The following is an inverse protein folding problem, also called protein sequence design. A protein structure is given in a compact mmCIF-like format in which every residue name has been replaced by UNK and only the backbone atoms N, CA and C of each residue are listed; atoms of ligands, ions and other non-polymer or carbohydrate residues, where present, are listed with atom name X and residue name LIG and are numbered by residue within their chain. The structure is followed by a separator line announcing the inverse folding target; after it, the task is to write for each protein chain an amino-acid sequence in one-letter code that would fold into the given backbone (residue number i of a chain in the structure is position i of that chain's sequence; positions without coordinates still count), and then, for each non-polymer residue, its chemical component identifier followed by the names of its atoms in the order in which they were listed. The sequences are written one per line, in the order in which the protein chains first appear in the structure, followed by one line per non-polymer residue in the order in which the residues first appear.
data_IF_496843894238
#
_entry.id   IF_496843894238
#
_cell.length_a   1.000
_cell.length_b   1.000
_cell.length_c   1.000
_cell.angle_alpha   90.00
_cell.angle_beta   90.00
_cell.angle_gamma   90.00
#
_symmetry.space_group_name_H-M   'P 1'
#
loop_
_entity.id
_entity.type
_entity.pdbx_description
1 polymer ?
#
# COMPACT_ATOMS: atom_id res chain seq x y z
N UNK A 1 -40.61 0.22 -25.53
CA UNK A 1 -39.81 -0.76 -25.65
C UNK A 1 -39.16 -1.33 -26.72
N UNK A 2 -40.00 -1.30 -27.48
CA UNK A 2 -39.41 -2.28 -29.47
C UNK A 2 -38.28 -1.30 -29.54
N UNK A 3 -38.06 0.43 -29.76
CA UNK A 3 -37.27 1.19 -30.13
C UNK A 3 -35.59 0.99 -29.87
N UNK A 4 -35.60 0.30 -28.92
CA UNK A 4 -34.18 0.05 -28.25
C UNK A 4 -32.71 -0.60 -28.51
N UNK A 5 -33.65 -1.87 -29.70
CA UNK A 5 -33.06 -3.36 -30.24
C UNK A 5 -32.21 -2.43 -30.98
N UNK A 6 -32.20 -1.20 -32.26
CA UNK A 6 -31.97 -1.24 -33.03
C UNK A 6 -30.72 -0.17 -32.56
N UNK A 7 -29.89 0.44 -31.88
CA UNK A 7 -29.04 1.19 -31.95
C UNK A 7 -27.50 0.60 -31.37
N UNK A 8 -27.52 -0.31 -30.69
CA UNK A 8 -26.60 -0.67 -30.09
C UNK A 8 -26.08 -2.07 -30.70
N UNK A 9 -25.43 -1.88 -31.98
CA UNK A 9 -25.16 -2.74 -33.02
C UNK A 9 -23.44 -3.27 -32.35
N UNK A 10 -23.61 -4.20 -31.62
CA UNK A 10 -22.40 -4.72 -30.26
C UNK A 10 -23.03 -5.87 -29.92
N UNK A 11 -22.29 -6.96 -30.20
CA UNK A 11 -22.49 -8.50 -30.12
C UNK A 11 -21.89 -8.83 -28.74
N UNK A 12 -22.10 -8.25 -27.81
CA UNK A 12 -21.89 -9.25 -26.22
C UNK A 12 -22.85 -9.81 -25.75
N UNK A 13 -22.21 -11.01 -25.21
CA UNK A 13 -23.31 -12.05 -24.56
C UNK A 13 -23.35 -10.92 -23.39
N UNK A 14 -24.79 -11.08 -23.05
CA UNK A 14 -25.38 -10.51 -21.65
C UNK A 14 -25.70 -8.69 -22.06
N UNK A 15 -25.20 -8.18 -22.87
CA UNK A 15 -24.96 -6.62 -22.84
C UNK A 15 -26.78 -6.45 -22.75
N UNK A 16 -27.64 -6.86 -23.17
CA UNK A 16 -28.71 -6.30 -23.70
C UNK A 16 -29.68 -6.46 -22.40
N UNK A 17 -29.31 -7.68 -21.63
CA UNK A 17 -29.93 -7.98 -20.09
C UNK A 17 -29.20 -6.98 -19.58
N UNK A 18 -27.87 -6.12 -19.35
CA UNK A 18 -27.28 -5.43 -18.55
C UNK A 18 -27.92 -3.89 -19.24
N UNK A 19 -28.08 -3.64 -19.84
CA UNK A 19 -29.20 -2.52 -20.59
C UNK A 19 -30.19 -2.34 -19.96
N UNK A 20 -31.16 -3.63 -19.73
CA UNK A 20 -32.62 -3.33 -19.63
C UNK A 20 -32.28 -3.58 -17.91
N UNK A 21 -31.57 -3.65 -17.25
CA UNK A 21 -31.04 -3.71 -15.22
C UNK A 21 -30.49 -1.88 -15.40
N UNK A 22 -29.89 -1.46 -16.18
CA UNK A 22 -29.29 -0.47 -16.28
C UNK A 22 -30.90 0.43 -16.41
N UNK A 23 -31.95 0.30 -17.44
CA UNK A 23 -32.53 1.15 -17.68
C UNK A 23 -33.81 1.12 -16.48
N UNK A 24 -33.77 -0.12 -15.71
CA UNK A 24 -34.53 -0.56 -14.55
C UNK A 24 -34.31 -0.65 -13.31
N UNK A 25 -33.19 0.19 -13.34
CA UNK A 25 -32.19 -0.10 -11.57
C UNK A 25 -31.78 1.65 -11.51
N UNK A 26 -31.55 2.61 -12.26
CA UNK A 26 -31.25 3.78 -12.77
C UNK A 26 -32.26 4.66 -13.20
N UNK A 27 -33.35 5.09 -12.40
CA UNK A 27 -34.27 6.07 -12.89
C UNK A 27 -34.34 7.56 -12.14
N UNK A 28 -34.82 8.39 -12.68
CA UNK A 28 -34.61 9.69 -12.39
C UNK A 28 -34.80 10.69 -13.34
N UNK A 29 -33.91 11.85 -12.49
CA UNK A 29 -33.97 13.21 -13.03
C UNK A 29 -32.19 12.68 -13.96
N UNK A 30 -32.03 13.12 -15.02
CA UNK A 30 -30.33 12.99 -15.28
C UNK A 30 -30.18 11.44 -15.49
N UNK A 31 -30.80 10.46 -15.22
CA UNK A 31 -30.93 9.15 -15.32
C UNK A 31 -31.78 8.54 -16.88
N UNK A 32 -31.63 7.23 -17.00
CA UNK A 32 -32.31 6.37 -18.32
C UNK A 32 -31.59 6.25 -19.49
N UNK A 33 -31.60 4.69 -20.30
CA UNK A 33 -30.87 4.44 -20.93
C UNK A 33 -30.88 5.41 -22.47
N UNK A 34 -31.62 6.39 -22.79
CA UNK A 34 -31.94 7.36 -23.71
C UNK A 34 -30.84 8.82 -23.57
N UNK A 35 -30.74 8.75 -22.13
CA UNK A 35 -29.94 9.42 -22.16
C UNK A 35 -27.93 9.01 -22.55
N UNK A 36 -28.75 7.95 -21.99
CA UNK A 36 -26.66 6.81 -22.16
C UNK A 36 -26.71 6.86 -23.87
N UNK A 37 -27.65 6.53 -24.36
CA UNK A 37 -27.69 6.45 -25.51
C UNK A 37 -27.09 7.73 -26.48
N UNK A 38 -27.51 8.74 -26.08
CA UNK A 38 -27.63 10.06 -26.84
C UNK A 38 -26.05 10.39 -26.44
N UNK A 39 -25.18 9.93 -25.39
CA UNK A 39 -24.37 10.00 -25.18
C UNK A 39 -23.03 9.40 -26.23
N UNK A 40 -23.82 8.16 -26.41
CA UNK A 40 -23.20 6.97 -27.03
C UNK A 40 -22.86 7.42 -28.13
N UNK A 41 -23.90 8.04 -28.86
CA UNK A 41 -23.57 8.32 -30.31
C UNK A 41 -23.00 9.56 -30.55
N UNK A 42 -22.87 10.15 -29.51
CA UNK A 42 -21.68 11.45 -29.87
C UNK A 42 -19.84 10.71 -29.70
N UNK A 43 -19.41 9.43 -29.36
CA UNK A 43 -18.77 8.52 -29.25
C UNK A 43 -18.29 7.49 -30.40
N UNK A 44 -19.78 7.10 -30.87
CA UNK A 44 -19.41 6.46 -32.12
C UNK A 44 -18.98 6.94 -33.17
N UNK A 45 -18.10 6.21 -33.99
CA UNK A 45 -17.40 6.27 -34.60
C UNK A 45 -17.38 5.48 -36.18
N UNK A 46 -17.46 6.04 -37.52
CA UNK A 46 -18.12 4.86 -38.76
C UNK A 46 -16.66 3.91 -38.54
N UNK A 47 -17.27 2.71 -38.42
CA UNK A 47 -16.28 1.64 -38.55
C UNK A 47 -15.63 1.14 -37.60
N UNK A 48 -16.23 1.84 -36.48
CA UNK A 48 -16.12 0.99 -35.04
C UNK A 48 -16.19 -0.84 -34.81
N UNK A 49 -14.92 -1.36 -34.31
CA UNK A 49 -15.26 -2.69 -34.12
C UNK A 49 -15.96 -2.67 -32.52
N UNK A 50 -16.74 -4.19 -32.24
CA UNK A 50 -17.09 -4.11 -31.11
C UNK A 50 -16.71 -4.06 -29.62
N UNK A 51 -15.46 -4.44 -30.04
CA UNK A 51 -14.82 -3.72 -28.37
C UNK A 51 -14.69 -2.50 -28.51
N UNK A 52 -14.65 -1.53 -29.35
CA UNK A 52 -14.27 -0.16 -29.35
C UNK A 52 -15.81 0.26 -29.20
N UNK A 53 -16.44 -0.16 -29.70
CA UNK A 53 -18.43 0.25 -29.22
C UNK A 53 -18.48 -0.31 -27.75
N UNK A 54 -18.48 -1.08 -27.14
CA UNK A 54 -18.48 -1.17 -25.71
C UNK A 54 -17.20 -0.14 -24.48
N UNK A 55 -16.21 -0.18 -25.20
CA UNK A 55 -15.05 1.02 -23.99
C UNK A 55 -15.83 2.52 -24.59
N UNK A 56 -16.67 2.53 -25.69
CA UNK A 56 -17.41 4.05 -26.31
C UNK A 56 -18.81 4.23 -25.25
N UNK A 57 -19.32 2.85 -24.78
CA UNK A 57 -20.52 2.69 -24.10
C UNK A 57 -19.95 2.82 -22.65
N UNK A 58 -19.14 2.06 -22.03
CA UNK A 58 -18.32 2.58 -20.87
C UNK A 58 -17.84 3.94 -20.76
N UNK A 59 -17.31 4.16 -21.46
CA UNK A 59 -17.13 5.59 -21.39
C UNK A 59 -18.38 6.65 -21.24
N UNK A 60 -19.15 6.63 -22.02
CA UNK A 60 -20.48 7.40 -22.01
C UNK A 60 -21.54 7.36 -21.00
N UNK A 61 -21.55 6.51 -20.13
CA UNK A 61 -22.24 6.06 -18.78
C UNK A 61 -20.79 6.92 -17.89
N UNK A 62 -19.36 6.46 -17.51
CA UNK A 62 -18.65 7.25 -17.03
C UNK A 62 -18.48 8.91 -16.93
N UNK A 63 -18.74 9.35 -17.98
CA UNK A 63 -19.02 10.41 -18.50
C UNK A 63 -20.27 11.22 -17.99
N UNK A 64 -21.38 10.56 -17.56
CA UNK A 64 -22.18 10.66 -17.18
C UNK A 64 -22.23 10.90 -15.98
N UNK A 65 -21.51 10.59 -14.97
CA UNK A 65 -21.76 10.72 -13.37
C UNK A 65 -21.23 12.05 -13.10
N UNK A 66 -21.89 12.85 -12.05
CA UNK A 66 -21.66 13.95 -11.73
C UNK A 66 -22.07 14.40 -10.40
N UNK A 67 -22.17 15.62 -9.56
CA UNK A 67 -22.53 15.65 -8.26
C UNK A 67 -23.81 15.49 -7.94
N UNK A 68 -25.11 15.46 -8.90
CA UNK A 68 -26.29 15.72 -9.19
C UNK A 68 -26.40 14.16 -9.44
N UNK A 69 -26.22 13.31 -10.61
CA UNK A 69 -26.07 12.30 -11.12
C UNK A 69 -24.77 11.11 -10.46
N UNK A 70 -24.50 11.08 -9.46
CA UNK A 70 -23.25 10.05 -9.21
C UNK A 70 -23.51 8.28 -9.18
N UNK A 71 -24.62 8.18 -9.47
CA UNK A 71 -25.05 6.66 -9.67
C UNK A 71 -24.96 6.05 -11.36
N UNK A 72 -24.32 7.35 -12.16
CA UNK A 72 -23.61 6.46 -13.36
C UNK A 72 -22.50 6.07 -13.10
N UNK A 73 -21.97 6.15 -11.93
CA UNK A 73 -20.44 4.94 -11.56
C UNK A 73 -20.80 4.13 -11.78
N UNK A 74 -22.28 3.46 -10.92
CA UNK A 74 -22.48 2.09 -11.19
C UNK A 74 -22.90 1.25 -11.83
N UNK A 75 -23.48 2.11 -13.08
CA UNK A 75 -24.08 1.91 -14.94
C UNK A 75 -22.68 1.85 -15.73
N UNK A 76 -21.61 2.50 -15.53
CA UNK A 76 -20.49 2.32 -15.89
C UNK A 76 -19.70 1.26 -15.62
N UNK A 77 -19.83 0.69 -14.30
CA UNK A 77 -19.13 -0.14 -13.58
C UNK A 77 -19.84 -1.72 -14.62
N UNK A 78 -21.25 -1.70 -14.34
CA UNK A 78 -21.76 -2.93 -14.85
C UNK A 78 -21.43 -3.38 -16.22
N UNK A 79 -21.37 -2.18 -17.25
CA UNK A 79 -20.93 -1.91 -18.58
C UNK A 79 -19.55 -2.66 -18.65
N UNK A 80 -18.94 -1.79 -18.21
CA UNK A 80 -17.28 -2.94 -17.78
C UNK A 80 -16.94 -4.18 -17.29
N UNK A 81 -17.93 -4.80 -16.82
CA UNK A 81 -17.78 -5.93 -15.75
C UNK A 81 -18.88 -6.56 -17.10
N UNK A 82 -19.42 -6.56 -17.54
CA UNK A 82 -20.25 -7.10 -18.75
C UNK A 82 -19.05 -7.23 -19.87
N UNK A 83 -19.08 -6.80 -20.64
CA UNK A 83 -17.40 -6.95 -21.52
C UNK A 83 -16.37 -7.53 -20.70
N UNK A 84 -15.73 -7.23 -20.11
CA UNK A 84 -14.68 -8.53 -19.26
C UNK A 84 -15.42 -9.61 -19.02
N UNK A 85 -16.50 -10.04 -18.42
CA UNK A 85 -16.92 -11.59 -18.44
C UNK A 85 -16.59 -12.01 -19.55
N UNK A 86 -17.32 -11.77 -20.28
CA UNK A 86 -16.95 -12.03 -22.06
C UNK A 86 -15.93 -12.28 -22.73
N UNK A 87 -15.08 -11.60 -22.14
CA UNK A 87 -13.43 -11.99 -21.99
C UNK A 87 -12.87 -12.87 -21.28
N UNK A 88 -12.98 -13.15 -20.32
CA UNK A 88 -13.03 -14.24 -19.38
C UNK A 88 -13.55 -15.42 -19.96
N UNK A 89 -14.90 -15.77 -20.07
CA UNK A 89 -15.11 -17.02 -20.81
C UNK A 89 -14.73 -17.48 -21.72
N UNK A 90 -14.59 -16.27 -22.78
CA UNK A 90 -13.87 -16.51 -24.23
C UNK A 90 -13.18 -17.27 -24.36
N UNK A 91 -11.75 -16.95 -23.28
CA UNK A 91 -10.40 -17.02 -23.06
C UNK A 91 -10.95 -18.71 -22.05
N UNK A 92 -11.36 -18.68 -21.38
CA UNK A 92 -12.00 -20.22 -20.61
C UNK A 92 -12.47 -20.89 -21.10
N UNK A 93 -13.25 -20.28 -22.63
CA UNK A 93 -13.58 -21.90 -23.46
C UNK A 93 -12.59 -22.16 -24.26
N UNK A 94 -11.95 -21.32 -24.97
CA UNK A 94 -10.70 -21.27 -25.89
C UNK A 94 -10.06 -22.52 -25.11
N UNK A 95 -9.51 -22.75 -23.76
CA UNK A 95 -8.40 -23.22 -23.28
C UNK A 95 -9.15 -24.76 -22.64
N UNK A 96 -10.99 -24.63 -22.91
CA UNK A 96 -11.60 -26.21 -22.67
C UNK A 96 -11.84 -26.35 -20.99
N UNK A 97 -11.81 -25.20 -20.46
CA UNK A 97 -11.92 -25.05 -18.62
C UNK A 97 -13.56 -24.67 -18.66
N UNK A 98 -14.09 -25.78 -17.94
CA UNK A 98 -15.42 -25.56 -17.25
C UNK A 98 -15.92 -25.38 -15.80
N UNK A 99 -14.82 -25.16 -15.18
CA UNK A 99 -15.31 -24.81 -13.66
C UNK A 99 -14.01 -24.55 -12.86
N UNK A 100 -14.77 -24.21 -11.66
CA UNK A 100 -13.62 -23.56 -10.45
C UNK A 100 -12.45 -24.45 -10.53
N UNK A 101 -12.70 -25.63 -10.24
CA UNK A 101 -11.17 -27.18 -10.15
C UNK A 101 -10.57 -27.03 -10.92
N UNK A 102 -10.70 -27.46 -12.49
CA UNK A 102 -10.16 -27.26 -13.31
C UNK A 102 -9.66 -25.91 -13.92
N UNK A 103 -9.98 -24.99 -13.92
CA UNK A 103 -9.57 -23.60 -13.37
C UNK A 103 -8.53 -23.51 -12.92
N UNK A 104 -8.30 -23.50 -11.36
CA UNK A 104 -7.05 -23.85 -10.05
C UNK A 104 -6.03 -24.62 -11.01
N UNK A 105 -6.48 -25.70 -11.02
CA UNK A 105 -5.29 -26.83 -11.94
C UNK A 105 -4.57 -26.33 -12.82
N UNK A 106 -5.22 -26.00 -13.79
CA UNK A 106 -4.64 -25.67 -14.67
C UNK A 106 -4.41 -24.30 -14.49
N UNK A 107 -4.21 -22.71 -13.52
CA UNK A 107 -3.75 -21.95 -13.40
C UNK A 107 -2.42 -22.23 -12.97
N UNK A 108 -2.16 -23.85 -11.95
CA UNK A 108 -1.25 -24.25 -10.97
C UNK A 108 -0.27 -24.63 -11.56
N UNK A 109 -0.40 -25.21 -12.70
CA UNK A 109 0.44 -26.05 -13.93
C UNK A 109 0.81 -24.58 -14.59
N UNK A 110 0.54 -23.60 -14.91
CA UNK A 110 1.07 -22.63 -15.56
C UNK A 110 1.70 -21.83 -14.52
N UNK A 111 1.77 -21.83 -12.67
CA UNK A 111 2.83 -21.20 -12.16
C UNK A 111 1.92 -20.32 -11.45
N UNK A 112 0.54 -19.97 -12.15
CA UNK A 112 -0.10 -18.44 -11.92
C UNK A 112 -0.95 -18.69 -10.67
N UNK A 113 -1.14 -19.82 -9.84
CA UNK A 113 -2.23 -20.25 -9.22
C UNK A 113 -0.85 -21.29 -7.96
N UNK A 114 -1.36 -21.17 -6.65
CA UNK A 114 -0.27 -21.79 -5.51
C UNK A 114 -0.68 -22.75 -5.30
N UNK A 115 0.02 -23.83 -5.89
CA UNK A 115 -0.31 -25.82 -5.71
C UNK A 115 -0.95 -26.09 -4.14
N UNK A 116 -0.45 -25.44 -3.25
CA UNK A 116 -1.05 -25.28 -1.75
C UNK A 116 -2.62 -25.37 -1.57
N UNK A 117 -3.02 -24.59 -2.67
CA UNK A 117 -4.45 -24.86 -2.19
C UNK A 117 -4.92 -25.99 -2.99
N UNK A 118 -4.55 -26.97 -3.99
CA UNK A 118 -4.84 -28.22 -4.55
C UNK A 118 -4.46 -29.33 -3.21
N UNK A 119 -3.50 -28.71 -2.68
CA UNK A 119 -2.83 -29.74 -1.35
C UNK A 119 -3.60 -29.77 -0.45
N UNK A 120 -4.25 -28.84 0.13
CA UNK A 120 -5.50 -28.63 1.42
C UNK A 120 -6.26 -28.84 0.69
N UNK A 121 -7.57 -28.60 -0.18
CA UNK A 121 -8.73 -28.67 -0.59
C UNK A 121 -9.09 -29.50 -1.89
N UNK A 122 -9.87 -30.69 -1.33
CA UNK A 122 -10.57 -31.69 -2.39
C UNK A 122 -10.95 -31.48 -3.58
N UNK A 123 -11.32 -31.77 -4.35
CA UNK A 123 -11.99 -31.32 -5.57
C UNK A 123 -13.52 -31.07 -5.28
N UNK A 124 -13.84 -31.76 -4.22
CA UNK A 124 -15.47 -31.69 -3.61
C UNK A 124 -15.43 -30.36 -3.22
N UNK A 125 -13.98 -30.20 -2.16
CA UNK A 125 -14.57 -29.24 -1.94
C UNK A 125 -14.62 -28.09 -2.00
N UNK A 126 -13.54 -27.65 -3.68
CA UNK A 126 -13.61 -26.88 -4.69
C UNK A 126 -14.78 -26.76 -5.60
N UNK A 127 -15.37 -27.44 -5.55
CA UNK A 127 -16.45 -27.57 -6.17
C UNK A 127 -17.76 -26.86 -5.66
N UNK A 128 -17.90 -27.77 -4.38
CA UNK A 128 -18.58 -26.71 -3.28
C UNK A 128 -18.12 -25.29 -3.31
N UNK A 129 -17.15 -25.20 -2.91
CA UNK A 129 -16.90 -23.44 -2.92
C UNK A 129 -17.34 -22.73 -4.16
N UNK A 130 -17.37 -23.67 -5.27
CA UNK A 130 -18.06 -22.96 -6.27
C UNK A 130 -19.50 -22.37 -6.26
N UNK A 131 -20.33 -23.11 -5.83
CA UNK A 131 -21.77 -22.90 -5.82
C UNK A 131 -21.78 -21.59 -4.45
N UNK A 132 -20.57 -21.17 -3.89
CA UNK A 132 -20.67 -19.88 -3.25
C UNK A 132 -20.66 -18.73 -3.55
N UNK A 133 -20.50 -18.79 -5.12
CA UNK A 133 -20.14 -17.62 -5.82
C UNK A 133 -21.87 -16.62 -6.13
N UNK A 134 -21.29 -15.64 -6.00
CA UNK A 134 -22.89 -14.74 -6.48
C UNK A 134 -22.35 -13.58 -7.50
N UNK A 135 -22.74 -13.75 -8.37
CA UNK A 135 -22.21 -12.74 -9.44
C UNK A 135 -23.50 -11.21 -9.80
N UNK A 136 -24.78 -11.01 -8.17
CA UNK A 136 -24.98 -10.43 -8.33
C UNK A 136 -24.45 -9.00 -7.09
N UNK A 137 -23.45 -9.34 -6.56
CA UNK A 137 -22.11 -8.78 -6.12
C UNK A 137 -21.31 -8.09 -6.60
N UNK A 138 -21.60 -8.31 -8.28
CA UNK A 138 -20.57 -7.22 -9.50
C UNK A 138 -21.29 -6.25 -9.30
N UNK A 139 -22.93 -5.90 -8.79
CA UNK A 139 -23.17 -4.31 -8.96
C UNK A 139 -23.06 -3.68 -7.88
N UNK A 140 -22.15 -4.20 -6.35
CA UNK A 140 -21.71 -3.34 -5.73
C UNK A 140 -20.80 -2.24 -6.12
N UNK A 141 -19.84 -2.70 -7.18
CA UNK A 141 -18.62 -1.85 -7.23
C UNK A 141 -18.88 -0.58 -8.19
N UNK A 142 -18.12 0.12 -7.95
CA UNK A 142 -18.11 1.87 -8.48
C UNK A 142 -17.07 1.17 -9.69
N UNK A 143 -16.79 2.58 -10.68
CA UNK A 143 -16.62 1.80 -11.93
C UNK A 143 -14.99 2.03 -11.51
N UNK A 144 -14.54 2.95 -10.58
CA UNK A 144 -12.96 3.34 -10.75
C UNK A 144 -12.85 1.84 -9.58
N UNK A 145 -13.07 1.93 -8.97
CA UNK A 145 -12.82 0.06 -7.98
C UNK A 145 -12.75 -0.89 -8.77
N UNK A 146 -13.92 -1.15 -9.59
CA UNK A 146 -13.70 -2.49 -10.26
C UNK A 146 -12.30 -2.50 -11.30
N UNK A 147 -12.16 -1.23 -12.55
CA UNK A 147 -11.17 -1.22 -13.12
C UNK A 147 -9.90 -1.14 -12.28
N UNK A 148 -9.74 -1.07 -11.03
CA UNK A 148 -8.59 -1.13 -10.61
C UNK A 148 -8.38 -2.29 -10.27
N UNK A 149 -9.07 -3.47 -9.94
CA UNK A 149 -9.41 -4.69 -9.62
C UNK A 149 -8.69 -5.05 -10.33
N UNK A 150 -9.87 -5.08 -12.08
CA UNK A 150 -9.59 -5.82 -13.07
C UNK A 150 -8.01 -5.80 -13.62
N UNK A 151 -7.01 -4.20 -13.47
CA UNK A 151 -5.81 -4.11 -13.65
C UNK A 151 -5.23 -4.71 -13.11
N UNK A 152 -5.42 -4.57 -11.77
CA UNK A 152 -4.30 -5.06 -10.18
C UNK A 152 -3.97 -6.49 -9.93
N UNK A 153 -5.47 -7.01 -9.90
CA UNK A 153 -5.62 -7.72 -9.06
C UNK A 153 -6.19 -9.37 -9.44
N UNK A 154 -7.08 -9.29 -10.28
CA UNK A 154 -7.31 -10.91 -10.98
C UNK A 154 -6.12 -11.05 -11.63
N UNK A 155 -6.12 -12.70 -12.05
CA UNK A 155 -5.45 -13.45 -12.70
C UNK A 155 -5.28 -13.02 -13.99
N UNK A 156 -4.21 -12.84 -14.38
CA UNK A 156 -3.98 -12.68 -16.44
C UNK A 156 -3.06 -13.74 -16.55
N UNK A 157 -3.03 -13.97 -17.82
CA UNK A 157 -1.87 -15.10 -18.50
C UNK A 157 -0.47 -13.65 -18.94
N UNK A 158 0.27 -14.69 -19.52
CA UNK A 158 1.30 -13.96 -19.58
C UNK A 158 1.15 -13.21 -20.87
N UNK A 159 0.29 -12.72 -21.37
CA UNK A 159 -0.32 -12.02 -22.71
C UNK A 159 -1.07 -10.70 -22.23
N UNK A 160 -1.33 -10.68 -21.10
CA UNK A 160 -2.49 -10.17 -20.45
C UNK A 160 -4.05 -10.44 -20.29
N UNK A 161 -4.36 -11.68 -20.98
CA UNK A 161 -5.59 -12.05 -20.97
C UNK A 161 -6.32 -12.39 -19.33
N UNK A 162 -7.32 -11.57 -19.01
CA UNK A 162 -7.60 -12.37 -18.07
C UNK A 162 -8.56 -13.54 -17.47
N UNK A 163 -8.06 -14.40 -17.12
CA UNK A 163 -8.31 -15.65 -16.18
C UNK A 163 -9.29 -15.75 -15.30
N UNK A 164 -9.62 -14.70 -14.20
CA UNK A 164 -10.57 -14.71 -12.97
C UNK A 164 -11.08 -13.61 -13.44
N UNK A 165 -12.75 -13.71 -12.56
CA UNK A 165 -13.12 -12.68 -12.04
C UNK A 165 -12.98 -12.43 -10.84
N UNK A 166 -13.60 -10.93 -10.74
CA UNK A 166 -13.70 -10.46 -9.30
C UNK A 166 -14.16 -11.77 -7.95
N UNK A 167 -15.51 -12.17 -8.44
CA UNK A 167 -15.86 -12.96 -7.30
C UNK A 167 -15.02 -14.34 -7.12
N UNK A 168 -14.51 -14.70 -8.00
CA UNK A 168 -13.30 -15.77 -8.24
C UNK A 168 -11.99 -15.50 -7.39
N UNK A 169 -11.43 -14.33 -7.92
CA UNK A 169 -10.97 -13.46 -6.98
C UNK A 169 -11.18 -13.71 -5.32
N UNK A 170 -12.01 -13.06 -5.05
CA UNK A 170 -12.26 -12.85 -3.65
C UNK A 170 -12.88 -14.32 -3.01
N UNK A 171 -12.80 -15.63 -3.68
CA UNK A 171 -13.17 -16.89 -3.30
C UNK A 171 -11.59 -17.75 -3.32
N UNK A 172 -10.83 -17.23 -3.93
CA UNK A 172 -9.44 -18.07 -4.33
C UNK A 172 -8.79 -17.10 -2.94
N UNK A 173 -9.13 -16.06 -2.78
CA UNK A 173 -8.63 -15.12 -1.31
C UNK A 173 -9.03 -16.04 -0.16
N UNK A 174 -10.41 -16.39 0.03
CA UNK A 174 -11.07 -17.07 0.94
C UNK A 174 -10.37 -18.51 1.33
N UNK A 175 -10.18 -19.26 0.42
CA UNK A 175 -10.06 -20.60 0.05
C UNK A 175 -8.71 -20.56 0.99
N UNK A 176 -7.36 -19.33 0.51
CA UNK A 176 -6.20 -19.17 1.04
C UNK A 176 -6.56 -18.81 2.52
N UNK A 177 -7.25 -18.01 3.35
CA UNK A 177 -7.27 -17.23 4.52
C UNK A 177 -7.69 -18.80 5.48
N UNK A 178 -8.61 -19.57 4.68
CA UNK A 178 -9.23 -20.68 5.40
C UNK A 178 -8.48 -21.99 5.50
N UNK A 179 -7.31 -22.29 4.63
CA UNK A 179 -6.61 -23.31 4.61
C UNK A 179 -6.47 -24.03 6.00
N UNK A 180 -6.07 -23.09 7.45
CA UNK A 180 -5.73 -23.40 8.05
C UNK A 180 -6.08 -24.35 9.49
N UNK A 181 -8.02 -23.83 8.74
CA UNK A 181 -8.85 -23.71 9.43
C UNK A 181 -9.38 -25.43 10.15
N UNK A 182 -9.57 -26.12 10.56
CA UNK A 182 -9.41 -27.79 10.74
C UNK A 182 -10.92 -28.22 9.69
N UNK A 183 -10.77 -29.16 9.39
CA UNK A 183 -11.76 -29.44 8.52
C UNK A 183 -12.87 -29.55 8.11
N UNK A 184 -13.36 -29.82 9.60
CA UNK A 184 -14.77 -30.09 10.11
C UNK A 184 -15.17 -28.49 9.54
N UNK A 185 -14.51 -27.42 9.98
CA UNK A 185 -15.30 -26.08 9.92
C UNK A 185 -14.63 -25.22 8.76
N UNK A 186 -13.55 -26.00 8.10
CA UNK A 186 -12.92 -25.23 7.49
C UNK A 186 -13.52 -24.33 6.26
N UNK A 187 -14.84 -24.81 5.06
CA UNK A 187 -15.40 -24.38 4.13
C UNK A 187 -17.34 -23.55 5.06
N UNK A 188 -16.91 -23.71 6.55
CA UNK A 188 -17.75 -22.51 6.32
C UNK A 188 -16.66 -21.42 7.21
N UNK A 189 -15.49 -21.26 6.86
CA UNK A 189 -14.92 -20.12 7.20
C UNK A 189 -14.27 -19.51 5.62
N UNK A 190 -14.36 -20.28 4.63
CA UNK A 190 -14.77 -20.01 3.49
C UNK A 190 -15.44 -19.26 2.92
N UNK A 191 -16.61 -19.52 3.50
CA UNK A 191 -17.93 -18.75 3.20
C UNK A 191 -18.00 -17.67 3.99
N UNK A 192 -18.11 -17.75 5.34
CA UNK A 192 -17.78 -16.49 5.74
C UNK A 192 -16.93 -15.43 5.09
N UNK A 193 -15.43 -15.21 5.17
CA UNK A 193 -14.66 -15.01 4.03
C UNK A 193 -15.02 -14.14 3.22
N UNK A 194 -15.35 -15.38 2.29
CA UNK A 194 -16.12 -14.78 0.86
C UNK A 194 -16.86 -13.71 1.20
N UNK A 195 -18.37 -13.82 1.72
CA UNK A 195 -19.36 -13.07 1.92
C UNK A 195 -18.65 -11.50 2.69
N UNK A 196 -18.03 -11.26 3.44
CA UNK A 196 -17.33 -10.41 4.03
C UNK A 196 -16.71 -9.79 2.76
N UNK A 197 -15.88 -10.60 1.90
CA UNK A 197 -15.22 -9.19 1.02
C UNK A 197 -15.78 -9.32 -0.13
N UNK A 198 -16.65 -10.09 -0.91
CA UNK A 198 -17.75 -10.07 -1.75
C UNK A 198 -18.91 -8.99 -2.06
N UNK A 199 -19.44 -8.81 -0.35
CA UNK A 199 -20.22 -7.93 0.24
C UNK A 199 -19.61 -6.16 0.46
N UNK A 200 -18.13 -6.53 0.17
CA UNK A 200 -17.65 -5.13 0.80
C UNK A 200 -17.97 -4.63 2.06
N UNK A 201 -17.94 -5.71 3.00
CA UNK A 201 -17.56 -5.34 4.02
C UNK A 201 -16.81 -4.90 5.31
N UNK A 202 -15.57 -5.75 4.35
CA UNK A 202 -14.01 -5.59 4.79
C UNK A 202 -13.41 -5.62 3.21
N UNK A 203 -12.22 -4.10 3.21
CA UNK A 203 -11.59 -4.57 2.30
C UNK A 203 -10.06 -4.87 2.67
N UNK A 204 -9.16 -5.74 1.57
CA UNK A 204 -7.91 -6.37 2.12
C UNK A 204 -6.68 -5.50 1.71
N UNK A 205 -5.64 -5.30 2.49
CA UNK A 205 -4.45 -4.57 1.93
C UNK A 205 -3.70 -5.40 0.26
N UNK A 206 -3.31 -4.20 -0.06
CA UNK A 206 -3.01 -4.70 -1.59
C UNK A 206 -1.64 -6.10 -1.70
N UNK A 207 -1.28 -6.54 -1.13
CA UNK A 207 -0.26 -8.18 -0.70
C UNK A 207 -1.27 -9.20 -0.50
N UNK A 208 -2.28 -8.64 0.38
CA UNK A 208 -3.61 -9.83 0.12
C UNK A 208 -4.20 -10.19 -0.89
N UNK A 209 -4.78 -8.81 -1.38
CA UNK A 209 -5.47 -8.80 -3.16
C UNK A 209 -4.52 -9.66 -4.09
N UNK A 210 -3.38 -9.46 -4.07
CA UNK A 210 -2.61 -9.72 -5.01
C UNK A 210 -1.89 -10.94 -4.83
N UNK A 211 -1.80 -11.64 -4.15
CA UNK A 211 -0.80 -12.57 -3.63
C UNK A 211 -1.24 -13.80 -2.74
N UNK A 212 -2.39 -13.41 -2.16
CA UNK A 212 -3.30 -14.57 -2.46
C UNK A 212 -3.74 -15.44 -2.84
N UNK A 213 -3.33 -17.18 -3.19
CA UNK A 213 -3.91 -17.76 -3.85
C UNK A 213 -2.55 -17.91 -4.55
N UNK A 214 -1.83 -16.79 -5.39
CA UNK A 214 -0.49 -17.33 -5.95
C UNK A 214 0.61 -17.95 -5.32
N UNK A 215 1.87 -18.27 -6.37
CA UNK A 215 2.33 -19.39 -5.53
C UNK A 215 3.12 -18.24 -4.60
N UNK A 216 3.77 -16.93 -4.94
CA UNK A 216 4.52 -16.06 -3.48
C UNK A 216 3.06 -15.39 -2.84
N UNK A 217 2.76 -16.22 -2.01
CA UNK A 217 2.04 -15.77 -1.13
C UNK A 217 1.75 -14.72 0.09
N UNK A 218 3.08 -13.92 -0.14
CA UNK A 218 3.15 -12.87 0.87
C UNK A 218 1.82 -11.54 1.30
N UNK A 219 1.26 -11.58 2.25
CA UNK A 219 0.03 -11.06 2.24
C UNK A 219 0.30 -9.89 3.61
N UNK A 220 1.23 -9.15 4.65
CA UNK A 220 1.92 -8.37 4.66
C UNK A 220 1.70 -7.11 3.39
N UNK A 221 1.40 -5.99 4.39
CA UNK A 221 1.66 -4.74 3.60
C UNK A 221 2.29 -3.86 4.02
N UNK A 222 2.76 -4.20 5.54
CA UNK A 222 3.50 -3.29 6.19
C UNK A 222 4.57 -4.12 7.42
N UNK A 223 5.93 -3.57 6.71
CA UNK A 223 7.17 -3.78 7.68
C UNK A 223 7.53 -2.95 8.13
N UNK A 224 8.82 -3.35 9.84
CA UNK A 224 9.73 -2.01 9.93
C UNK A 224 11.05 -2.86 10.39
N UNK A 225 11.71 -1.95 10.42
CA UNK A 225 13.41 -2.61 10.32
C UNK A 225 14.13 -1.74 11.51
N UNK A 226 15.10 -1.80 12.10
CA UNK A 226 15.90 -1.22 12.96
C UNK A 226 17.20 -1.36 12.33
N UNK A 227 17.96 -0.23 11.84
CA UNK A 227 18.93 -0.35 10.99
C UNK A 227 20.28 -0.29 12.16
N UNK A 228 21.24 -1.40 12.14
CA UNK A 228 22.64 -1.23 12.90
C UNK A 228 23.04 -0.23 12.24
N UNK A 229 24.13 0.39 13.63
CA UNK A 229 25.20 1.40 13.31
C UNK A 229 26.66 0.56 12.60
N UNK A 230 26.74 -0.35 11.71
CA UNK A 230 27.33 -1.19 11.06
C UNK A 230 27.44 -1.05 9.07
N UNK A 231 28.05 -1.66 8.44
CA UNK A 231 28.11 -1.07 7.22
C UNK A 231 27.53 -3.12 7.02
N UNK A 232 27.38 -3.78 7.29
CA UNK A 232 26.75 -5.30 7.36
C UNK A 232 25.30 -5.10 7.77
N UNK A 233 24.90 -4.28 8.98
CA UNK A 233 23.60 -4.03 9.32
C UNK A 233 22.63 -3.06 8.33
N UNK A 234 23.74 -2.19 8.16
CA UNK A 234 22.78 -1.12 7.09
C UNK A 234 22.75 -1.82 5.66
N UNK A 235 23.45 -2.93 5.26
CA UNK A 235 22.77 -2.67 3.78
C UNK A 235 22.61 -4.45 4.01
N UNK A 236 22.21 -5.09 5.13
CA UNK A 236 21.05 -6.22 5.26
C UNK A 236 19.80 -5.24 5.15
N UNK A 237 19.84 -4.30 6.10
CA UNK A 237 18.14 -3.65 6.13
C UNK A 237 18.05 -3.25 4.81
N UNK A 238 18.89 -2.97 3.99
CA UNK A 238 18.50 -2.30 2.08
C UNK A 238 18.07 -3.28 1.80
N UNK A 239 18.65 -4.64 1.91
CA UNK A 239 18.52 -5.89 1.05
C UNK A 239 17.07 -6.04 1.94
N UNK A 240 16.81 -6.48 3.17
CA UNK A 240 15.33 -6.79 3.60
C UNK A 240 14.06 -6.02 2.74
N UNK A 241 14.67 -4.69 2.65
CA UNK A 241 13.58 -3.66 2.03
C UNK A 241 13.42 -4.16 0.73
N UNK A 242 14.39 -4.09 -0.38
CA UNK A 242 14.18 -4.48 -1.17
C UNK A 242 13.55 -5.87 -1.30
N UNK A 243 13.40 -6.88 -0.61
CA UNK A 243 13.03 -8.31 -0.61
C UNK A 243 11.54 -8.02 -0.22
N UNK A 244 11.43 -7.37 0.24
CA UNK A 244 9.44 -7.16 0.89
C UNK A 244 9.28 -5.66 -0.05
N UNK A 245 10.04 -4.75 -0.77
CA UNK A 245 9.25 -4.23 -1.71
C UNK A 245 8.85 -4.98 -2.86
N UNK A 246 9.86 -5.93 -3.21
CA UNK A 246 9.66 -7.15 -4.58
C UNK A 246 8.33 -7.73 -4.21
N UNK A 247 7.68 -7.94 -2.94
CA UNK A 247 6.70 -8.63 -2.70
C UNK A 247 5.02 -7.82 -2.35
N UNK A 248 4.88 -6.64 -2.78
CA UNK A 248 4.32 -5.63 -2.50
C UNK A 248 4.46 -4.95 -1.29
N UNK A 249 5.11 -5.24 -0.23
CA UNK A 249 5.48 -4.81 1.17
C UNK A 249 6.12 -3.19 1.13
N UNK A 250 5.49 -2.39 2.42
CA UNK A 250 5.97 -1.14 2.55
C UNK A 250 7.00 -1.37 3.30
N UNK A 251 8.25 -0.71 3.95
CA UNK A 251 8.76 -0.39 5.31
C UNK A 251 8.98 0.25 5.65
N UNK A 252 9.40 0.63 7.03
CA UNK A 252 9.56 1.86 8.17
C UNK A 252 10.62 1.79 8.60
N UNK A 253 11.86 2.48 8.11
CA UNK A 253 13.58 2.37 8.53
C UNK A 253 13.73 3.16 9.48
N UNK A 254 14.03 2.78 10.80
CA UNK A 254 14.76 3.83 11.66
C UNK A 254 16.06 3.70 11.95
N UNK A 255 16.60 4.95 11.53
CA UNK A 255 17.94 5.13 11.42
C UNK A 255 18.60 5.97 12.98
N UNK A 256 17.74 5.99 13.33
CA UNK A 256 17.96 6.72 14.91
C UNK A 256 19.33 6.02 15.28
N UNK A 257 19.75 4.88 15.33
CA UNK A 257 20.89 3.87 15.70
C UNK A 257 22.41 4.64 15.22
N UNK A 258 21.72 5.22 13.82
CA UNK A 258 23.37 5.10 13.17
C UNK A 258 23.93 6.60 13.47
N UNK A 259 25.10 6.27 13.75
CA UNK A 259 26.31 7.45 13.93
C UNK A 259 26.06 8.76 12.71
N UNK A 260 25.66 10.17 13.24
CA UNK A 260 25.55 11.30 12.96
C UNK A 260 27.32 11.44 12.25
N UNK A 261 27.29 12.59 10.92
CA UNK A 261 27.97 12.80 9.98
C UNK A 261 29.14 13.49 10.93
N UNK A 262 30.22 13.51 10.64
CA UNK A 262 31.76 14.24 11.57
C UNK A 262 32.04 13.02 12.66
N UNK A 263 31.41 11.74 13.04
CA UNK A 263 31.53 10.56 14.15
C UNK A 263 32.49 10.01 13.45
N UNK A 264 33.30 9.41 14.83
CA UNK A 264 34.59 8.48 14.42
C UNK A 264 34.17 7.23 14.09
N UNK A 265 35.36 6.96 13.02
CA UNK A 265 35.52 5.42 12.59
C UNK A 265 36.85 4.96 12.30
N UNK A 266 36.97 3.89 13.34
CA UNK A 266 38.35 3.07 13.66
C UNK A 266 39.30 4.14 14.40
N UNK A 267 38.91 4.65 15.38
CA UNK A 267 39.33 5.85 16.34
C UNK A 267 39.87 7.25 15.05
N UNK A 268 39.56 7.43 13.93
CA UNK A 268 40.02 8.79 13.07
C UNK A 268 38.45 9.63 13.55
N UNK A 269 38.34 10.86 13.82
CA UNK A 269 37.32 11.55 13.64
C UNK A 269 36.82 12.51 12.37
N UNK A 270 35.83 12.81 12.51
CA UNK A 270 35.30 13.07 11.14
C UNK A 270 35.05 12.31 9.86
N UNK A 271 34.91 10.78 9.77
CA UNK A 271 34.95 10.26 9.30
C UNK A 271 34.02 9.69 8.81
N UNK A 272 32.66 9.74 9.49
CA UNK A 272 31.26 8.99 9.35
C UNK A 272 30.99 10.16 8.49
N UNK A 273 30.06 9.72 7.38
CA UNK A 273 29.08 10.54 6.18
C UNK A 273 27.79 10.73 6.83
N UNK A 274 27.67 10.10 8.36
CA UNK A 274 25.83 10.55 8.50
C UNK A 274 24.90 9.59 8.39
N UNK A 275 23.84 9.75 8.35
CA UNK A 275 22.41 8.95 7.70
C UNK A 275 22.32 9.63 6.78
N UNK A 276 22.73 10.87 6.11
CA UNK A 276 21.89 11.26 4.41
C UNK A 276 22.35 9.96 3.41
N UNK A 277 23.57 10.15 3.86
CA UNK A 277 24.14 9.30 2.60
C UNK A 277 23.48 7.76 2.22
N UNK A 278 23.02 7.18 3.98
CA UNK A 278 22.75 5.81 3.47
C UNK A 278 21.05 5.92 3.83
N UNK A 279 20.63 7.09 3.73
CA UNK A 279 19.05 6.85 3.48
C UNK A 279 19.08 7.32 1.50
N UNK A 280 19.92 7.85 0.94
CA UNK A 280 19.87 8.13 -0.37
C UNK A 280 19.98 6.65 -0.66
N UNK A 281 20.88 5.61 -0.63
CA UNK A 281 20.78 4.31 -1.35
C UNK A 281 19.39 3.85 -1.02
N UNK A 282 18.50 4.30 0.31
CA UNK A 282 17.27 3.48 0.83
C UNK A 282 16.21 4.10 -0.47
N UNK A 283 16.67 5.01 -0.91
CA UNK A 283 15.92 5.99 -2.06
C UNK A 283 16.05 5.35 -3.45
N UNK A 284 17.67 5.07 -3.57
CA UNK A 284 17.56 4.81 -5.02
C UNK A 284 17.13 2.69 -5.52
N UNK A 285 16.71 2.46 -4.20
CA UNK A 285 16.35 1.13 -4.15
C UNK A 285 14.92 0.46 -3.93
N UNK A 286 13.94 2.17 -3.80
CA UNK A 286 12.84 2.42 -3.72
C UNK A 286 12.70 2.54 -5.07
N UNK A 287 13.47 2.80 -5.79
CA UNK A 287 13.23 3.45 -7.04
C UNK A 287 13.55 2.26 -8.31
N UNK A 288 14.63 1.43 -7.82
CA UNK A 288 14.85 0.02 -8.82
C UNK A 288 14.17 -0.94 -8.12
N UNK A 289 13.44 -0.88 -7.05
CA UNK A 289 12.86 -2.26 -7.34
C UNK A 289 11.49 -2.11 -7.17
N UNK A 290 10.70 -2.29 -7.68
CA UNK A 290 8.52 -1.72 -7.64
C UNK A 290 8.12 -3.08 -7.37
N UNK A 291 7.08 -2.49 -6.77
CA UNK A 291 6.19 -3.38 -5.76
C UNK A 291 5.47 -4.39 -6.92
N UNK A 292 5.42 -5.72 -6.85
CA UNK A 292 5.55 -6.33 -8.16
C UNK A 292 4.75 -6.01 -9.79
N UNK A 293 5.76 -5.25 -10.32
CA UNK A 293 5.95 -4.05 -11.27
C UNK A 293 4.98 -3.68 -11.66
N UNK A 294 4.04 -3.25 -10.98
CA UNK A 294 3.05 -2.81 -10.39
C UNK A 294 2.37 -0.91 -9.65
N UNK A 295 3.57 -1.04 -8.78
CA UNK A 295 3.41 0.08 -7.77
C UNK A 295 5.45 0.35 -7.77
N UNK A 296 5.39 1.81 -7.28
CA UNK A 296 6.80 1.77 -7.26
C UNK A 296 7.25 1.60 -5.60
N UNK A 297 8.72 0.92 -5.75
CA UNK A 297 8.58 0.81 -4.09
C UNK A 297 8.87 1.85 -3.07
N UNK A 298 8.27 2.09 -2.28
CA UNK A 298 8.22 3.00 -0.92
C UNK A 298 8.42 2.66 0.27
N UNK A 299 9.16 3.31 0.91
CA UNK A 299 9.81 3.56 2.18
C UNK A 299 9.64 4.54 3.14
N UNK A 300 9.23 4.69 4.87
CA UNK A 300 9.48 6.16 5.37
C UNK A 300 10.99 5.55 6.26
N UNK A 301 11.35 6.96 6.32
CA UNK A 301 12.75 6.86 7.14
C UNK A 301 12.35 7.51 8.64
N UNK A 302 12.93 6.81 9.61
CA UNK A 302 12.91 7.90 10.56
C UNK A 302 14.02 7.88 11.48
N UNK A 303 13.97 9.16 12.22
CA UNK A 303 15.20 9.40 12.56
C UNK A 303 14.12 10.52 13.78
N UNK A 304 15.37 10.38 14.95
CA UNK A 304 15.12 11.13 16.37
C UNK A 304 15.19 12.26 16.09
N UNK A 305 14.52 13.27 16.76
CA UNK A 305 14.31 14.80 16.92
C UNK A 305 15.46 15.31 17.17
N UNK A 306 16.33 14.49 18.02
CA UNK A 306 17.68 14.96 19.04
C UNK A 306 19.01 14.37 18.22
N UNK A 307 18.87 14.01 16.86
CA UNK A 307 19.70 13.70 16.57
C UNK A 307 20.66 14.26 15.78
N UNK A 308 21.57 14.53 15.51
CA UNK A 308 22.59 15.43 15.27
C UNK A 308 22.73 15.59 13.60
N UNK A 309 22.15 15.02 12.76
CA UNK A 309 21.67 15.31 11.55
C UNK A 309 20.36 15.49 11.19
N UNK A 310 19.69 15.96 11.83
CA UNK A 310 18.07 15.98 12.17
C UNK A 310 17.80 17.60 11.12
N UNK A 311 18.67 18.38 11.03
CA UNK A 311 18.20 19.56 10.17
C UNK A 311 18.25 19.31 8.93
N UNK A 312 20.03 18.65 8.17
CA UNK A 312 19.74 17.89 6.62
C UNK A 312 18.83 16.72 6.61
N UNK A 313 18.23 16.35 7.80
CA UNK A 313 17.21 15.15 7.38
C UNK A 313 15.74 15.81 6.65
N UNK A 314 15.65 16.71 7.47
CA UNK A 314 14.09 17.77 7.34
C UNK A 314 14.23 18.28 5.74
N UNK A 315 15.59 18.16 5.38
CA UNK A 315 15.70 18.93 3.81
C UNK A 315 15.59 18.14 2.78
N UNK A 316 15.63 16.53 3.44
CA UNK A 316 15.54 15.91 2.07
C UNK A 316 14.61 15.70 1.17
N UNK A 317 13.54 16.13 0.66
CA UNK A 317 12.64 16.10 -0.26
C UNK A 317 12.98 18.11 -0.57
N UNK A 318 12.86 18.64 -0.06
CA UNK A 318 12.87 20.10 -0.68
C UNK A 318 13.88 20.40 -1.90
N UNK A 319 13.13 21.09 -2.41
CA UNK A 319 13.31 21.48 -3.68
C UNK A 319 14.91 22.34 -3.89
N UNK A 320 16.04 22.65 -2.76
CA UNK A 320 16.62 23.29 -2.83
C UNK A 320 18.14 22.58 -2.19
N UNK A 321 18.97 23.17 -2.18
CA UNK A 321 20.46 22.36 -1.93
C UNK A 321 20.84 21.30 -2.62
N UNK A 322 21.43 20.46 -2.27
CA UNK A 322 22.81 19.87 -3.53
C UNK A 322 21.73 18.84 -3.30
N UNK A 323 22.10 18.33 -4.57
CA UNK A 323 20.98 16.94 -4.87
C UNK A 323 21.92 15.81 -4.64
N UNK A 324 22.76 15.88 -4.39
CA UNK A 324 23.46 14.55 -3.80
C UNK A 324 23.09 14.30 -2.32
N UNK A 325 22.53 15.38 -1.88
CA UNK A 325 21.68 15.14 -0.35
C UNK A 325 20.71 14.65 -0.37
N UNK A 326 19.55 14.97 -1.77
CA UNK A 326 18.06 14.83 -1.58
C UNK A 326 17.92 12.96 -1.60
N UNK A 327 16.61 12.88 -1.22
CA UNK A 327 16.06 11.39 -1.52
C UNK A 327 14.39 12.26 -1.43
N UNK A 328 14.19 12.06 -2.64
CA UNK A 328 12.16 12.44 -3.03
C UNK A 328 11.23 11.58 -2.82
N UNK A 329 12.03 9.96 -3.21
CA UNK A 329 10.74 9.40 -3.64
C UNK A 329 10.69 8.14 -2.17
N UNK A 330 11.09 8.81 -0.98
CA UNK A 330 11.05 8.49 0.43
C UNK A 330 10.00 9.45 1.47
N UNK A 331 9.62 8.67 2.32
CA UNK A 331 8.90 9.63 3.41
C UNK A 331 9.61 9.54 4.58
N UNK A 332 10.30 11.25 5.24
CA UNK A 332 10.90 11.38 6.27
C UNK A 332 10.03 11.29 7.16
N UNK A 333 9.95 10.38 8.42
CA UNK A 333 9.38 11.05 9.64
C UNK A 333 10.59 10.87 11.19
N UNK A 334 10.16 11.83 11.80
CA UNK A 334 10.77 12.48 13.06
C UNK A 334 10.20 11.88 14.39
N UNK A 335 10.89 11.09 15.13
CA UNK A 335 10.62 10.57 16.06
C UNK A 335 10.83 11.77 17.39
N UNK A 336 9.84 11.82 17.98
CA UNK A 336 9.31 13.22 19.09
C UNK A 336 9.20 12.42 19.84
N UNK A 337 10.53 13.18 21.50
CA UNK A 337 9.62 12.99 22.47
C UNK A 337 8.98 14.24 23.63
N UNK A 338 8.12 13.42 24.16
CA UNK A 338 6.94 14.54 25.16
C UNK A 338 8.10 16.08 25.17
N UNK A 339 9.18 16.17 26.10
CA UNK A 339 9.94 16.90 26.19
C UNK A 339 10.64 17.85 25.16
N UNK A 340 10.35 17.65 24.08
CA UNK A 340 10.18 18.47 22.89
C UNK A 340 8.85 19.50 23.02
N UNK A 341 7.97 18.52 23.04
CA UNK A 341 6.75 19.72 22.87
C UNK A 341 6.44 20.13 23.84
N UNK A 342 6.75 19.72 25.08
CA UNK A 342 6.85 20.59 26.43
C UNK A 342 7.68 22.10 26.01
N UNK A 343 8.74 21.76 25.75
CA UNK A 343 9.60 22.86 25.50
C UNK A 343 9.35 24.36 24.52
N UNK A 344 8.46 23.50 23.63
CA UNK A 344 7.96 24.40 22.31
C UNK A 344 6.43 25.07 22.70
N UNK A 345 6.06 24.48 23.38
CA UNK A 345 5.03 25.01 24.01
C UNK A 345 5.07 25.99 25.03
N UNK A 346 6.09 25.71 26.09
CA UNK A 346 6.34 26.98 26.81
C UNK A 346 7.39 28.23 26.00
N UNK A 347 8.62 28.02 25.66
CA UNK A 347 9.10 29.06 24.73
C UNK A 347 9.74 28.03 23.40
N UNK A 348 9.28 28.95 22.25
CA UNK A 348 10.41 28.36 20.79
C UNK A 348 11.50 29.10 20.90
N UNK A 349 11.80 30.43 22.26
CA UNK A 349 13.47 30.78 22.22
C UNK A 349 14.33 30.04 22.96
N UNK A 350 14.34 28.75 22.87
CA UNK A 350 15.27 28.05 24.13
C UNK A 350 16.00 27.05 23.03
N UNK A 351 17.04 26.36 23.42
CA UNK A 351 18.02 25.68 23.05
C UNK A 351 17.81 24.32 22.86
N UNK A 352 17.50 23.47 21.80
CA UNK A 352 17.46 22.53 21.56
C UNK A 352 19.09 21.70 21.12
N UNK A 353 19.45 20.54 21.94
CA UNK A 353 20.58 20.04 21.53
C UNK A 353 20.74 18.91 21.10
N UNK A 354 20.68 18.76 19.55
CA UNK A 354 21.36 17.47 19.01
C UNK A 354 23.15 17.05 18.86
N UNK A 355 22.63 15.13 19.32
CA UNK A 355 23.78 14.65 19.25
C UNK A 355 24.00 13.15 18.71
N UNK A 356 24.88 13.08 18.65
CA UNK A 356 25.37 11.40 17.79
C UNK A 356 25.19 10.38 19.05
N UNK A 357 24.63 9.41 18.83
CA UNK A 357 23.20 7.95 19.16
C UNK A 357 25.01 7.23 19.63
N UNK A 358 25.75 7.37 18.93
CA UNK A 358 27.00 6.21 19.21
C UNK A 358 28.27 6.80 19.89
N UNK A 359 28.39 8.04 20.26
CA UNK A 359 28.55 9.45 20.90
C UNK A 359 28.42 9.05 22.86
N UNK A 360 27.00 9.31 22.49
CA UNK A 360 26.07 8.55 23.74
C UNK A 360 26.57 7.44 24.39
N UNK A 361 26.34 6.44 23.41
CA UNK A 361 26.49 5.22 23.78
C UNK A 361 28.19 4.67 24.57
N UNK A 362 28.84 5.53 23.95
CA UNK A 362 30.43 5.07 24.03
C UNK A 362 30.74 5.75 25.51
N UNK A 363 30.02 7.40 25.71
CA UNK A 363 30.50 8.10 26.65
C UNK A 363 29.56 7.74 28.03
N UNK A 364 28.37 7.42 27.55
CA UNK A 364 27.70 6.89 28.71
C UNK A 364 27.19 5.40 29.27
N UNK A 365 27.80 4.95 28.28
CA UNK A 365 27.42 3.32 28.46
C UNK A 365 25.64 2.70 28.19
N UNK A 366 24.96 3.92 27.85
CA UNK A 366 23.42 3.49 27.33
C UNK A 366 23.24 4.13 26.13
N UNK A 367 22.39 3.81 25.66
CA UNK A 367 21.27 4.71 24.06
C UNK A 367 20.07 5.29 25.03
N UNK A 368 19.58 6.75 24.36
CA UNK A 368 18.85 7.28 24.20
C UNK A 368 17.59 6.80 23.53
N UNK A 369 18.25 5.81 22.48
CA UNK A 369 16.63 5.36 21.34
C UNK A 369 16.22 4.35 22.47
N UNK A 370 17.31 3.76 23.34
CA UNK A 370 16.48 2.24 23.60
C UNK A 370 15.82 3.03 25.05
N UNK A 371 15.15 4.14 25.69
CA UNK A 371 14.30 4.47 26.13
C UNK A 371 13.20 5.52 25.95
N UNK A 372 12.20 6.05 26.72
CA UNK A 372 11.19 6.73 25.99
C UNK A 372 10.30 7.10 27.93
N UNK A 373 9.61 8.72 28.01
CA UNK A 373 9.24 9.51 28.71
C UNK A 373 10.08 9.74 29.85
N UNK A 374 9.83 10.09 31.18
CA UNK A 374 10.92 10.03 32.13
C UNK A 374 12.25 9.91 31.93
N UNK A 375 12.26 8.67 31.88
CA UNK A 375 13.36 7.74 31.53
C UNK A 375 14.33 8.38 30.78
N UNK A 376 13.71 8.67 29.36
CA UNK A 376 14.32 9.38 28.31
C UNK A 376 14.71 11.28 28.77
N UNK A 377 14.18 11.47 29.17
CA UNK A 377 14.04 13.09 30.01
C UNK A 377 15.59 13.11 30.58
N UNK A 378 15.26 12.42 31.67
CA UNK A 378 16.65 12.06 32.32
C UNK A 378 18.06 12.08 31.91
N UNK A 379 18.18 10.84 30.63
CA UNK A 379 19.33 11.00 30.29
C UNK A 379 19.76 11.83 29.32
N UNK A 380 18.51 12.34 28.75
CA UNK A 380 19.51 13.75 27.26
C UNK A 380 19.55 14.58 27.96
N UNK A 381 19.18 14.66 29.32
CA UNK A 381 19.30 16.05 30.36
C UNK A 381 20.58 15.86 30.61
N UNK A 382 21.43 14.39 31.11
CA UNK A 382 22.53 14.28 31.43
C UNK A 382 24.00 14.09 30.37
N UNK A 383 23.06 14.09 29.45
CA UNK A 383 23.79 14.12 27.85
C UNK A 383 24.23 15.12 27.88
N UNK A 384 23.31 16.38 28.04
CA UNK A 384 23.26 17.93 27.62
C UNK A 384 24.20 18.37 28.87
N UNK A 385 24.27 17.64 29.77
CA UNK A 385 25.14 18.55 30.87
C UNK A 385 26.57 17.84 30.70
N UNK A 386 27.01 16.97 30.16
CA UNK A 386 28.22 16.23 30.14
C UNK A 386 29.21 16.97 28.83
N UNK A 387 30.37 17.61 29.24
CA UNK A 387 31.08 18.21 28.13
C UNK A 387 31.99 16.97 27.31
N UNK A 388 32.00 15.86 27.52
CA UNK A 388 32.45 15.22 27.51
C UNK A 388 31.77 14.58 25.33
N UNK A 389 30.19 15.19 25.30
CA UNK A 389 29.38 14.90 24.29
C UNK A 389 29.21 15.65 23.59
N UNK A 390 30.02 15.84 22.28
CA UNK A 390 29.82 17.01 21.61
C UNK A 390 28.18 17.06 21.10
N UNK A 391 27.84 18.27 20.90
CA UNK A 391 26.41 18.74 20.83
C UNK A 391 26.82 19.67 19.59
N UNK A 392 25.22 19.74 18.96
CA UNK A 392 25.23 20.92 17.72
C UNK A 392 23.58 21.35 18.50
N UNK A 393 23.65 22.50 19.02
CA UNK A 393 23.13 23.39 19.79
C UNK A 393 22.02 24.33 18.42
N UNK A 394 21.25 24.48 18.37
CA UNK A 394 19.79 24.68 17.75
C UNK A 394 18.64 25.33 18.57
N UNK A 395 18.37 26.38 17.67
CA UNK A 395 17.10 27.16 18.29
C UNK A 395 16.00 26.13 17.81
N UNK A 396 14.93 26.00 19.03
CA UNK A 396 13.76 25.55 19.09
C UNK A 396 12.96 26.00 17.64
N UNK A 397 12.86 27.12 17.77
CA UNK A 397 11.78 27.89 16.99
C UNK A 397 12.29 27.44 15.32
N UNK A 398 14.00 27.07 15.26
CA UNK A 398 14.78 26.76 13.64
C UNK A 398 14.02 25.85 13.34
N UNK A 399 14.28 24.75 14.36
CA UNK A 399 13.24 23.27 13.82
C UNK A 399 12.43 23.59 13.63
N UNK A 400 11.02 23.62 14.12
CA UNK A 400 9.54 24.10 14.55
C UNK A 400 9.65 24.31 12.52
N UNK A 401 10.23 25.82 12.59
CA UNK A 401 10.84 26.30 11.19
C UNK A 401 10.71 25.24 10.12
N UNK A 402 11.95 24.45 10.12
CA UNK A 402 12.23 23.61 9.14
C UNK A 402 11.55 22.45 8.68
N UNK A 403 10.48 22.24 10.11
CA UNK A 403 9.14 21.21 9.97
C UNK A 403 8.09 21.28 9.27
N UNK A 404 7.95 22.66 9.73
CA UNK A 404 6.67 23.48 9.01
C UNK A 404 7.67 23.45 7.88
N UNK A 405 7.78 24.36 7.34
CA UNK A 405 8.93 24.50 5.71
C UNK A 405 8.66 23.02 4.51
N UNK A 406 9.44 22.49 5.50
CA UNK A 406 9.02 20.69 4.80
C UNK A 406 7.96 20.28 4.83
N UNK A 407 6.97 20.25 5.49
CA UNK A 407 5.48 20.04 5.44
C UNK A 407 4.65 20.39 4.42
N UNK A 408 5.16 22.26 4.40
CA UNK A 408 4.00 22.70 3.31
C UNK A 408 4.81 22.34 1.94
N UNK A 409 5.92 22.21 1.80
CA UNK A 409 6.83 21.67 0.61
C UNK A 409 6.81 20.70 0.32
N UNK A 410 6.11 19.70 0.77
CA UNK A 410 6.75 18.09 0.84
C UNK A 410 5.52 17.57 0.91
N UNK A 411 4.62 17.95 1.99
CA UNK A 411 4.05 16.73 2.93
C UNK A 411 4.23 15.83 3.96
N UNK A 412 5.67 15.94 4.21
CA UNK A 412 6.52 15.43 5.45
C UNK A 412 7.35 16.42 5.75
N UNK A 413 8.33 16.48 7.37
CA UNK A 413 7.80 14.64 7.73
C UNK A 413 6.84 14.00 8.33
N UNK A 414 6.33 13.06 8.52
CA UNK A 414 5.74 12.57 9.40
C UNK A 414 5.77 12.41 11.10
N UNK A 415 5.10 13.21 11.59
CA UNK A 415 5.23 13.07 13.07
C UNK A 415 5.18 11.93 14.01
N UNK A 416 5.88 11.24 14.38
CA UNK A 416 5.89 10.15 15.36
C UNK A 416 6.20 10.52 16.78
N UNK A 417 5.02 10.60 17.71
CA UNK A 417 5.04 10.59 19.41
C UNK A 417 5.89 9.30 20.09
N UNK A 418 7.08 9.31 19.99
CA UNK A 418 7.73 8.18 20.68
C UNK A 418 7.04 7.66 22.15
N UNK A 419 7.05 8.73 22.62
CA UNK A 419 6.61 8.60 24.80
C UNK A 419 5.44 8.22 24.42
N UNK A 420 4.72 8.86 23.52
CA UNK A 420 2.92 8.62 23.62
C UNK A 420 2.57 6.73 22.46
N UNK A 421 3.49 6.93 21.91
CA UNK A 421 3.31 5.24 21.47
C UNK A 421 3.96 4.03 22.11
N UNK A 422 4.99 4.80 23.01
CA UNK A 422 5.53 3.53 23.73
C UNK A 422 4.66 3.27 25.02
N UNK A 423 3.83 4.28 25.50
CA UNK A 423 3.02 4.51 26.39
C UNK A 423 1.76 3.19 25.98
N UNK A 424 1.33 3.49 24.66
CA UNK A 424 0.14 2.37 24.13
C UNK A 424 0.66 1.09 23.72
N UNK A 425 1.78 0.79 23.63
CA UNK A 425 2.27 -0.42 23.46
C UNK A 425 1.69 -1.63 24.11
N UNK A 426 1.17 -2.11 23.21
CA UNK A 426 0.38 -3.60 23.94
C UNK A 426 1.12 -4.74 24.31
N UNK A 427 2.64 -4.84 23.39
CA UNK A 427 3.27 -5.55 23.54
C UNK A 427 4.86 -5.12 24.26
N UNK A 428 4.56 -4.40 25.32
CA UNK A 428 5.93 -3.89 25.90
C UNK A 428 6.60 -4.29 26.55
N UNK A 429 6.22 -5.91 27.01
CA UNK A 429 6.66 -6.65 27.41
C UNK A 429 7.52 -7.21 26.39
N UNK A 430 8.14 -7.10 25.35
CA UNK A 430 8.79 -7.35 24.13
C UNK A 430 9.92 -6.55 23.67
N UNK A 431 9.46 -5.13 23.96
CA UNK A 431 10.80 -4.07 24.11
C UNK A 431 9.47 -2.76 23.52
N UNK A 432 10.59 -2.08 22.99
CA UNK A 432 10.20 -0.56 22.89
C UNK A 432 9.79 -0.51 21.02
N UNK A 433 9.16 0.35 20.82
CA UNK A 433 8.64 0.23 19.25
C UNK A 433 9.63 1.62 18.89
N UNK A 434 10.40 1.74 17.87
CA UNK A 434 11.34 2.08 17.58
C UNK A 434 10.88 3.46 16.93
N UNK A 435 9.90 3.05 16.34
CA UNK A 435 9.37 3.72 14.69
C UNK A 435 8.02 3.28 14.22
N UNK A 436 7.10 3.78 13.06
CA UNK A 436 5.80 2.86 12.83
C UNK A 436 6.93 2.46 11.26
N UNK A 437 5.71 1.97 10.40
CA UNK A 437 5.75 1.46 9.08
C UNK A 437 6.00 2.63 8.13
N UNK A 438 5.53 2.08 7.04
CA UNK A 438 5.26 2.99 5.96
C UNK A 438 4.23 4.41 6.05
N UNK A 439 2.86 4.28 6.31
CA UNK A 439 1.72 5.16 6.22
C UNK A 439 2.06 5.51 7.88
N UNK A 440 2.77 5.18 8.37
CA UNK A 440 2.67 5.63 10.09
C UNK A 440 1.38 5.55 11.46
N UNK A 441 0.73 4.08 11.05
CA UNK A 441 -0.49 3.65 11.25
C UNK A 441 0.12 2.43 12.28
N UNK A 442 1.09 2.24 12.35
CA UNK A 442 1.32 0.91 13.65
C UNK A 442 2.24 1.63 14.81
#
# INVERSE_FOLDING_TARGET
MADTKVEIDLDYKGLEQCLEEIGRDFQGEGYGLDRLLERYRSFRKPGMGPAEGMEALIRSAAELTSKETPLWEFAAARLRYCGFACEVEEQLKGLGIKGLYEKISYLTEQGLYGDYILKHYSREEIEEAEGFLDDERNKLFTYAGLDLLLKRYVIQDHSHHPLETPQEMYLGISLHLAMKESKDCRMQWVRRFYDMLSRMQVTMATPTLSNARKPYHQLSSCFIDTVPDSLEGIYRSVDNFAQVSKFGGGMGLYFGKVRATGSRIRGFEGAAGGVIRWIKLVNDTAVAVDQLGMRQGAAAVYLDAWHKDLPEFLQLRTNNGDDRMKAHDIFPAVCFPDLFWKMAEENLDQDWHLMCPHEIRTVKGYCLEDCYGELWEERYLDCVGDDRISKRTVMLKDVVRLIIKSAVETGTPFIFNRDTVNRANPNSHRGIIYCSNLCTEI
#
